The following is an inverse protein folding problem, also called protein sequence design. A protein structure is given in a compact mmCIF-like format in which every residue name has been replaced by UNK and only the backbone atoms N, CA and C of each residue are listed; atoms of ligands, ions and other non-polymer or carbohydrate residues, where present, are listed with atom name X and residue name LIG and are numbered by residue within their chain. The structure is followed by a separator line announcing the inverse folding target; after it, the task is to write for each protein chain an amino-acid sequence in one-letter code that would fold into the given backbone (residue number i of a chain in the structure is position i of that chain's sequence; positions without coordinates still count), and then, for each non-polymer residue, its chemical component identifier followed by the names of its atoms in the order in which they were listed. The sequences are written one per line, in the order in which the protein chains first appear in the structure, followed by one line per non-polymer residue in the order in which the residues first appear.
data_IF_521885443353
#
_entry.id   IF_521885443353
#
_cell.length_a   1.000
_cell.length_b   1.000
_cell.length_c   1.000
_cell.angle_alpha   90.00
_cell.angle_beta   90.00
_cell.angle_gamma   90.00
#
_symmetry.space_group_name_H-M   'P 1'
#
loop_
_entity.id
_entity.type
_entity.pdbx_description
1 polymer ?
#
# COMPACT_ATOMS: atom_id res chain seq x y z
N UNK A 1 56.95 -63.20 -17.03
CA UNK A 1 56.56 -62.68 -15.97
C UNK A 1 55.38 -61.92 -16.33
N UNK A 2 54.06 -62.44 -16.23
CA UNK A 2 53.05 -61.87 -16.70
C UNK A 2 51.89 -61.75 -15.23
N UNK A 3 51.72 -60.99 -14.14
CA UNK A 3 50.90 -61.24 -13.04
C UNK A 3 49.65 -61.59 -13.41
N UNK A 4 49.04 -62.34 -12.88
CA UNK A 4 47.08 -62.53 -12.86
C UNK A 4 46.56 -61.47 -12.45
N UNK A 5 45.40 -60.97 -12.78
CA UNK A 5 44.72 -60.29 -12.31
C UNK A 5 43.62 -60.39 -11.46
N UNK A 6 44.10 -61.82 -10.57
CA UNK A 6 43.31 -62.18 -9.32
C UNK A 6 43.92 -61.30 -7.96
N UNK A 7 45.09 -61.09 -8.03
CA UNK A 7 45.85 -61.12 -7.30
C UNK A 7 45.78 -59.47 -6.80
N UNK A 8 45.14 -58.24 -7.11
CA UNK A 8 44.69 -57.20 -6.71
C UNK A 8 43.02 -57.00 -6.37
N UNK A 9 42.54 -57.79 -6.56
CA UNK A 9 40.78 -57.84 -5.78
C UNK A 9 41.18 -58.11 -4.25
N UNK A 10 42.48 -58.37 -3.70
CA UNK A 10 42.26 -58.72 -2.14
C UNK A 10 42.74 -57.38 -1.66
N UNK A 11 42.75 -56.84 -2.06
CA UNK A 11 43.55 -55.00 -1.53
C UNK A 11 42.31 -53.97 -1.03
N UNK A 12 41.08 -54.80 -1.20
CA UNK A 12 39.36 -53.95 -0.91
C UNK A 12 39.75 -53.98 0.61
N UNK A 13 39.30 -52.55 1.21
CA UNK A 13 38.71 -52.62 2.63
C UNK A 13 37.52 -53.37 3.34
N UNK A 14 37.19 -54.04 2.28
CA UNK A 14 35.86 -54.82 2.57
C UNK A 14 35.93 -56.80 2.13
N UNK A 15 36.83 -57.22 2.26
CA UNK A 15 37.12 -58.30 2.38
C UNK A 15 36.43 -59.21 3.40
N UNK A 16 36.01 -59.84 3.60
CA UNK A 16 34.91 -60.80 4.44
C UNK A 16 35.83 -61.28 5.20
N UNK A 17 37.33 -61.86 5.14
CA UNK A 17 38.35 -62.18 6.14
C UNK A 17 38.82 -61.13 7.37
N UNK A 18 38.57 -59.75 6.94
CA UNK A 18 39.24 -58.97 7.98
C UNK A 18 37.95 -58.42 8.84
N UNK A 19 37.23 -59.17 9.00
CA UNK A 19 35.93 -58.74 10.14
C UNK A 19 35.86 -59.48 11.29
N UNK A 20 37.45 -60.57 11.23
CA UNK A 20 37.35 -60.71 12.99
C UNK A 20 38.66 -59.86 13.36
N UNK A 21 38.35 -58.22 13.47
CA UNK A 21 39.59 -57.51 14.16
C UNK A 21 39.15 -57.83 15.93
N UNK A 22 40.16 -58.44 16.29
CA UNK A 22 40.59 -58.32 17.70
C UNK A 22 39.33 -58.34 18.73
N UNK A 23 38.53 -59.90 19.50
CA UNK A 23 38.00 -60.19 20.59
C UNK A 23 38.58 -59.06 21.41
N UNK A 24 38.62 -58.91 21.83
CA UNK A 24 38.96 -57.28 22.94
C UNK A 24 38.43 -56.43 22.64
N UNK A 25 37.14 -55.50 22.18
CA UNK A 25 37.17 -54.37 21.70
C UNK A 25 35.06 -54.21 22.12
N UNK A 26 34.59 -56.06 22.34
CA UNK A 26 33.26 -56.14 22.47
C UNK A 26 32.78 -56.72 23.48
N UNK A 27 33.27 -55.73 24.62
CA UNK A 27 32.15 -56.25 25.76
C UNK A 27 31.72 -54.60 26.47
N UNK A 28 30.79 -54.23 26.41
CA UNK A 28 30.27 -53.81 27.37
C UNK A 28 28.64 -53.48 27.40
N UNK A 29 28.15 -55.17 27.02
CA UNK A 29 26.71 -55.68 27.73
C UNK A 29 27.73 -56.79 28.79
N UNK A 30 26.96 -57.01 29.89
CA UNK A 30 27.52 -57.98 30.87
C UNK A 30 26.46 -59.21 30.44
N UNK A 31 28.02 -60.37 30.43
CA UNK A 31 26.94 -61.53 29.50
C UNK A 31 26.28 -62.10 30.66
N UNK A 32 25.73 -61.80 31.78
CA UNK A 32 25.88 -62.70 32.94
C UNK A 32 24.42 -62.04 33.67
N UNK A 33 24.00 -61.02 33.16
CA UNK A 33 22.23 -60.70 33.56
C UNK A 33 21.50 -61.17 33.54
N UNK A 34 20.60 -61.76 34.64
CA UNK A 34 19.17 -62.44 34.32
C UNK A 34 18.01 -61.75 33.05
N UNK A 35 17.16 -62.70 32.41
CA UNK A 35 16.69 -62.12 31.81
C UNK A 35 15.72 -60.23 31.74
N UNK A 36 15.56 -60.45 32.87
CA UNK A 36 14.49 -59.27 33.23
C UNK A 36 15.73 -57.91 33.11
N UNK A 37 16.98 -58.18 32.93
CA UNK A 37 17.43 -56.43 32.68
C UNK A 37 17.94 -56.74 31.45
N UNK A 38 17.80 -58.11 30.78
CA UNK A 38 18.37 -57.60 29.67
C UNK A 38 16.97 -57.19 28.60
N UNK A 39 15.26 -57.17 29.30
CA UNK A 39 14.26 -56.18 29.09
C UNK A 39 14.81 -54.62 29.33
N UNK A 40 15.48 -54.54 30.70
CA UNK A 40 15.63 -53.01 31.07
C UNK A 40 16.56 -52.56 29.87
N UNK A 41 17.52 -53.40 29.53
CA UNK A 41 18.44 -52.29 29.00
C UNK A 41 17.86 -52.00 27.33
N UNK A 42 17.04 -53.13 26.99
CA UNK A 42 16.30 -53.10 25.82
C UNK A 42 15.00 -51.59 25.98
N UNK A 43 14.53 -51.56 27.01
CA UNK A 43 13.50 -50.66 27.55
C UNK A 43 14.39 -49.14 27.33
N UNK A 44 15.42 -49.37 28.30
CA UNK A 44 16.28 -48.53 28.03
C UNK A 44 16.47 -47.70 26.92
N UNK A 45 16.59 -48.55 25.94
CA UNK A 45 17.39 -47.99 24.37
C UNK A 45 16.15 -47.25 23.70
N UNK A 46 14.98 -47.81 24.17
CA UNK A 46 13.65 -47.59 23.41
C UNK A 46 13.01 -46.03 23.95
N UNK A 47 13.47 -45.92 25.50
CA UNK A 47 13.70 -45.11 26.02
C UNK A 47 14.45 -43.41 25.53
N UNK A 48 15.33 -43.95 25.22
CA UNK A 48 16.77 -43.13 24.48
C UNK A 48 15.87 -42.65 23.41
N UNK A 49 15.56 -43.53 22.42
CA UNK A 49 14.92 -43.73 21.13
C UNK A 49 13.62 -42.69 21.23
N UNK A 50 13.08 -42.88 22.28
CA UNK A 50 11.83 -41.88 22.74
C UNK A 50 12.40 -40.25 23.13
N UNK A 51 13.23 -40.33 23.66
CA UNK A 51 14.22 -38.87 23.84
C UNK A 51 14.83 -38.03 22.94
N UNK A 52 15.37 -39.04 21.93
CA UNK A 52 16.31 -38.83 20.85
C UNK A 52 15.25 -38.07 19.65
N UNK A 53 14.05 -38.69 19.48
CA UNK A 53 12.70 -38.14 18.72
C UNK A 53 12.31 -36.88 19.15
N UNK A 54 12.11 -37.04 20.51
CA UNK A 54 11.83 -35.17 21.06
C UNK A 54 12.75 -34.44 21.24
N UNK A 55 13.94 -34.67 21.33
CA UNK A 55 15.37 -33.60 21.16
C UNK A 55 15.57 -33.35 20.25
N UNK A 56 15.44 -34.15 18.79
CA UNK A 56 14.89 -33.87 17.45
C UNK A 56 13.80 -32.73 16.75
N UNK A 57 12.28 -32.80 17.55
CA UNK A 57 11.51 -32.34 17.71
C UNK A 57 11.82 -31.20 18.51
N UNK A 58 12.56 -30.73 19.50
CA UNK A 58 12.80 -29.93 20.15
C UNK A 58 13.65 -29.00 19.89
N UNK A 59 15.18 -29.53 19.06
CA UNK A 59 15.90 -28.65 18.52
C UNK A 59 15.38 -28.64 16.78
N UNK A 60 13.87 -28.29 17.00
CA UNK A 60 14.02 -27.64 15.57
C UNK A 60 14.59 -26.48 15.77
N UNK A 61 15.22 -26.40 14.73
CA UNK A 61 15.97 -25.07 14.07
C UNK A 61 14.88 -23.93 14.30
N UNK A 62 14.83 -22.80 14.73
CA UNK A 62 13.40 -21.68 14.58
C UNK A 62 13.14 -21.46 13.25
N UNK A 63 13.19 -22.13 11.99
CA UNK A 63 12.53 -22.19 10.69
C UNK A 63 12.57 -23.79 9.96
N UNK A 64 12.82 -24.73 10.98
CA UNK A 64 11.82 -25.96 10.60
C UNK A 64 10.38 -26.23 10.49
N UNK A 65 9.93 -26.36 9.02
CA UNK A 65 8.33 -26.50 9.29
C UNK A 65 7.79 -27.37 10.62
N UNK A 66 7.21 -27.03 11.62
CA UNK A 66 6.44 -28.27 12.16
C UNK A 66 5.36 -28.03 11.65
N UNK A 67 5.03 -29.14 11.20
CA UNK A 67 3.50 -29.50 10.81
C UNK A 67 2.38 -29.49 11.14
N UNK A 68 2.94 -29.81 12.52
CA UNK A 68 1.96 -29.73 13.72
C UNK A 68 1.38 -28.17 14.16
N UNK A 69 2.74 -27.18 13.87
CA UNK A 69 2.26 -25.77 14.55
C UNK A 69 2.08 -24.86 13.59
N UNK A 70 1.77 -25.45 12.12
CA UNK A 70 1.81 -23.55 11.28
C UNK A 70 2.51 -22.46 11.62
N UNK A 71 3.69 -23.20 12.03
CA UNK A 71 4.67 -21.43 12.58
C UNK A 71 5.82 -21.58 10.88
N UNK A 72 5.17 -20.57 10.39
CA UNK A 72 5.80 -19.67 9.14
C UNK A 72 6.94 -18.35 9.80
N UNK A 73 7.90 -18.63 9.99
CA UNK A 73 8.91 -17.82 10.77
C UNK A 73 8.78 -16.39 9.65
N UNK A 74 8.28 -15.31 10.00
CA UNK A 74 8.39 -14.18 9.19
C UNK A 74 9.63 -13.93 8.71
N UNK A 75 9.72 -14.21 7.21
CA UNK A 75 11.06 -13.89 6.55
C UNK A 75 11.78 -12.43 6.26
N UNK A 76 12.60 -11.99 6.43
CA UNK A 76 13.28 -10.97 6.16
C UNK A 76 13.15 -10.40 5.31
N UNK A 77 12.96 -10.83 4.34
CA UNK A 77 12.78 -10.88 2.34
C UNK A 77 11.28 -9.74 2.34
N UNK A 78 10.08 -10.17 3.43
CA UNK A 78 9.05 -9.40 3.04
C UNK A 78 9.08 -8.12 3.49
N UNK A 79 10.10 -8.07 4.84
CA UNK A 79 9.86 -6.80 5.59
C UNK A 79 10.48 -5.84 4.29
N UNK A 80 11.90 -6.68 4.00
CA UNK A 80 12.91 -5.94 3.44
C UNK A 80 11.89 -5.09 1.90
N UNK A 81 10.88 -5.75 1.32
CA UNK A 81 10.23 -5.39 -0.50
C UNK A 81 9.07 -4.40 0.67
N UNK A 82 8.60 -4.59 1.57
CA UNK A 82 7.91 -3.58 2.13
C UNK A 82 8.48 -2.22 2.62
N UNK A 83 9.49 -2.14 2.73
CA UNK A 83 10.88 -0.91 3.21
C UNK A 83 10.72 -0.26 1.97
N UNK A 84 10.93 -1.44 0.66
CA UNK A 84 11.41 -0.71 -0.53
C UNK A 84 9.89 -0.09 -1.29
N UNK A 85 9.07 -1.05 -1.10
CA UNK A 85 8.03 -0.02 -1.40
C UNK A 85 7.42 0.81 -0.94
N UNK A 86 7.57 1.20 0.41
CA UNK A 86 7.08 2.22 1.61
C UNK A 86 8.18 3.46 0.86
N UNK A 87 9.24 3.37 0.74
CA UNK A 87 9.73 4.18 0.59
C UNK A 87 10.34 5.13 -0.94
N UNK A 88 9.67 4.07 -1.88
CA UNK A 88 9.43 4.48 -3.30
C UNK A 88 7.53 5.41 -3.18
N UNK A 89 6.83 5.28 -2.21
CA UNK A 89 5.46 5.55 -2.49
C UNK A 89 6.20 7.06 -1.23
N UNK A 90 6.55 7.35 -0.53
CA UNK A 90 7.05 8.20 0.17
C UNK A 90 7.81 9.23 -0.32
N UNK A 91 8.73 9.04 -1.51
CA UNK A 91 9.41 9.73 -2.08
C UNK A 91 8.94 9.77 -3.47
N UNK A 92 7.72 9.81 -3.57
CA UNK A 92 6.73 9.24 -4.58
C UNK A 92 8.19 9.28 -6.13
N UNK A 93 8.84 8.41 -6.28
CA UNK A 93 9.78 7.45 -7.52
C UNK A 93 8.96 7.16 -8.54
N UNK A 94 9.42 8.19 -9.63
CA UNK A 94 8.73 7.46 -10.81
C UNK A 94 9.59 5.94 -11.75
N UNK A 95 9.18 5.44 -12.63
CA UNK A 95 9.03 4.41 -13.16
C UNK A 95 10.50 4.33 -14.10
N UNK A 96 10.14 5.55 -14.57
CA UNK A 96 11.73 6.34 -15.01
C UNK A 96 12.81 6.34 -14.39
N UNK A 97 13.24 6.50 -13.37
CA UNK A 97 14.41 7.08 -11.95
C UNK A 97 14.91 5.84 -11.95
N UNK A 98 16.22 6.24 -11.92
CA UNK A 98 17.38 5.01 -11.93
C UNK A 98 17.12 4.38 -10.76
N UNK A 99 16.72 4.91 -9.35
CA UNK A 99 16.35 4.75 -7.78
C UNK A 99 15.24 3.23 -8.37
N UNK A 100 14.51 3.99 -8.36
CA UNK A 100 13.11 2.81 -8.52
C UNK A 100 13.60 1.80 -9.28
N UNK A 101 14.08 1.76 -10.51
CA UNK A 101 14.58 0.71 -11.22
C UNK A 101 15.65 0.17 -10.56
N UNK A 102 16.55 0.18 -9.85
CA UNK A 102 17.49 -0.38 -8.99
C UNK A 102 16.55 -1.27 -7.36
N UNK A 103 15.85 -0.30 -7.58
CA UNK A 103 15.10 -1.01 -6.07
C UNK A 103 13.70 -2.26 -6.92
N UNK A 104 13.56 -1.98 -7.82
CA UNK A 104 12.29 -3.18 -8.14
C UNK A 104 13.40 -4.44 -8.35
N UNK A 105 14.89 -4.56 -9.15
CA UNK A 105 15.94 -5.45 -8.99
C UNK A 105 16.09 -5.81 -8.09
N UNK A 106 16.26 -5.05 -7.02
CA UNK A 106 16.32 -5.49 -5.49
C UNK A 106 15.16 -6.71 -5.38
N UNK A 107 14.47 -6.03 -5.25
CA UNK A 107 12.70 -6.59 -4.99
C UNK A 107 12.57 -8.49 -5.99
N UNK A 108 12.96 -7.68 -6.88
CA UNK A 108 12.64 -9.10 -7.91
C UNK A 108 14.11 -10.10 -7.28
N UNK A 109 14.85 -9.76 -6.95
CA UNK A 109 16.13 -10.96 -5.76
C UNK A 109 15.34 -11.33 -4.99
N UNK A 110 15.19 -10.45 -4.36
CA UNK A 110 14.46 -10.89 -2.67
C UNK A 110 13.03 -11.74 -3.08
N UNK A 111 12.27 -11.71 -4.21
CA UNK A 111 11.60 -12.31 -4.55
C UNK A 111 11.83 -14.16 -4.99
N UNK A 112 13.03 -13.54 -5.71
CA UNK A 112 13.53 -15.36 -6.42
C UNK A 112 14.54 -16.06 -4.97
N UNK A 113 15.12 -15.14 -3.95
CA UNK A 113 16.19 -15.62 -3.38
C UNK A 113 14.83 -15.99 -2.22
N UNK A 114 13.80 -16.15 -1.97
CA UNK A 114 12.59 -16.56 -1.37
C UNK A 114 12.35 -18.04 -1.92
N UNK A 115 11.99 -18.11 -2.92
CA UNK A 115 11.66 -19.17 -3.73
C UNK A 115 12.68 -20.05 -3.85
N UNK A 116 13.66 -19.35 -4.02
CA UNK A 116 14.86 -20.78 -4.47
C UNK A 116 15.09 -21.75 -2.77
N UNK A 117 14.96 -20.33 -1.65
CA UNK A 117 15.38 -20.76 -0.03
C UNK A 117 14.34 -21.75 0.33
N UNK A 118 13.38 -21.33 0.05
CA UNK A 118 12.45 -21.90 0.55
C UNK A 118 12.12 -23.40 -0.20
N UNK A 119 12.13 -23.83 -1.26
CA UNK A 119 12.30 -25.30 -1.96
C UNK A 119 13.08 -25.98 -1.27
N UNK A 120 14.44 -24.98 -1.35
CA UNK A 120 15.75 -25.99 -0.91
C UNK A 120 15.74 -26.66 0.54
N UNK A 121 15.06 -25.76 1.72
CA UNK A 121 14.72 -25.58 2.75
C UNK A 121 13.61 -27.51 3.09
N UNK A 122 12.65 -27.08 1.85
CA UNK A 122 11.81 -28.29 1.69
C UNK A 122 11.98 -29.52 0.91
N UNK A 123 12.70 -29.48 0.22
CA UNK A 123 13.74 -30.73 -0.41
C UNK A 123 14.59 -31.52 0.79
N UNK A 124 15.12 -30.42 2.27
CA UNK A 124 16.20 -31.08 3.12
C UNK A 124 15.14 -31.55 4.04
N UNK A 125 13.60 -31.24 4.02
CA UNK A 125 12.38 -31.24 5.37
C UNK A 125 12.14 -32.68 4.95
N UNK A 126 11.93 -33.05 3.48
CA UNK A 126 11.65 -33.96 2.95
C UNK A 126 12.54 -34.97 3.13
N UNK A 127 13.47 -34.90 3.04
CA UNK A 127 14.73 -35.97 3.57
C UNK A 127 14.75 -36.41 4.52
N UNK A 128 14.69 -35.28 5.48
CA UNK A 128 14.61 -36.18 7.19
C UNK A 128 13.48 -36.55 7.64
N UNK A 129 12.39 -36.18 6.96
CA UNK A 129 11.09 -37.17 6.91
C UNK A 129 11.34 -38.49 6.92
N UNK A 130 11.63 -38.65 5.72
CA UNK A 130 12.07 -39.50 5.02
C UNK A 130 12.82 -40.98 5.84
N UNK A 131 13.92 -39.88 6.84
CA UNK A 131 15.03 -40.77 7.16
C UNK A 131 14.34 -41.01 8.26
N UNK A 132 13.13 -40.04 9.18
CA UNK A 132 12.82 -40.69 10.07
C UNK A 132 11.96 -41.49 10.04
N UNK A 133 11.03 -41.58 8.92
CA UNK A 133 10.21 -42.96 8.78
C UNK A 133 10.89 -44.11 8.45
N UNK A 134 12.21 -44.11 8.14
CA UNK A 134 13.10 -45.43 8.28
C UNK A 134 13.47 -45.72 9.50
N UNK A 135 13.78 -44.40 10.42
CA UNK A 135 14.41 -44.90 12.29
C UNK A 135 12.72 -45.46 12.67
N UNK A 136 12.09 -44.95 12.42
CA UNK A 136 10.79 -45.50 12.72
C UNK A 136 10.49 -47.23 12.56
N UNK A 137 10.27 -47.23 11.38
CA UNK A 137 10.55 -48.61 10.77
C UNK A 137 11.63 -49.51 11.08
N UNK A 138 13.27 -48.62 11.50
CA UNK A 138 13.55 -49.84 12.57
C UNK A 138 13.29 -49.71 14.05
N UNK A 139 12.83 -49.23 14.40
CA UNK A 139 11.81 -49.36 15.95
C UNK A 139 10.69 -49.95 15.66
N UNK A 140 10.22 -50.20 14.82
CA UNK A 140 8.89 -51.36 15.05
C UNK A 140 8.75 -52.70 14.49
N UNK A 141 10.23 -52.77 14.14
CA UNK A 141 10.86 -54.50 13.79
C UNK A 141 10.70 -55.01 14.71
N UNK A 142 9.63 -55.44 15.15
CA UNK A 142 9.25 -57.25 15.99
C UNK A 142 10.76 -57.45 15.85
N UNK A 143 11.40 -58.42 16.86
CA UNK A 143 12.48 -59.40 16.73
C UNK A 143 11.91 -60.60 16.19
N UNK A 144 12.58 -60.72 14.92
CA UNK A 144 12.26 -62.33 14.43
C UNK A 144 13.27 -63.45 14.62
N UNK A 145 12.76 -64.61 15.21
CA UNK A 145 13.60 -65.37 15.90
C UNK A 145 14.84 -65.96 14.67
N UNK A 146 14.40 -65.76 13.74
CA UNK A 146 15.24 -66.58 12.35
C UNK A 146 15.93 -65.31 11.81
N UNK A 147 16.31 -64.04 12.17
CA UNK A 147 16.90 -63.22 12.42
C UNK A 147 17.63 -63.02 13.60
N UNK A 148 19.10 -63.67 13.51
CA UNK A 148 20.06 -63.59 14.45
C UNK A 148 21.15 -61.51 13.99
N UNK A 149 19.98 -61.13 14.97
CA UNK A 149 20.75 -59.22 14.30
C UNK A 149 20.84 -59.49 15.95
N UNK A 150 22.08 -59.07 16.10
CA UNK A 150 22.63 -58.75 17.24
C UNK A 150 22.37 -57.24 17.69
N UNK A 151 21.62 -56.77 18.86
CA UNK A 151 21.43 -55.38 19.08
C UNK A 151 22.67 -54.45 19.03
N UNK A 152 23.90 -54.75 18.79
CA UNK A 152 25.14 -54.00 17.52
C UNK A 152 24.57 -53.50 16.41
N UNK A 153 23.95 -54.46 15.33
CA UNK A 153 23.83 -54.34 14.01
C UNK A 153 22.17 -53.49 14.69
N UNK A 154 21.45 -53.34 15.04
CA UNK A 154 20.42 -52.45 15.55
C UNK A 154 20.78 -50.98 15.34
N UNK A 155 21.60 -51.10 16.75
CA UNK A 155 22.58 -49.63 17.02
C UNK A 155 23.30 -48.92 15.74
N UNK A 156 23.97 -49.95 15.20
CA UNK A 156 24.49 -49.22 13.77
C UNK A 156 23.82 -49.05 12.88
N UNK A 157 22.92 -49.63 12.58
CA UNK A 157 21.32 -49.22 11.65
C UNK A 157 21.23 -47.52 12.05
N UNK A 158 20.58 -47.45 13.44
CA UNK A 158 20.00 -46.57 13.48
C UNK A 158 21.02 -45.28 13.57
N UNK A 159 22.37 -45.65 14.25
CA UNK A 159 23.90 -44.19 14.33
C UNK A 159 23.90 -43.74 12.94
N UNK A 160 23.91 -44.97 11.73
CA UNK A 160 23.67 -44.27 10.59
C UNK A 160 22.55 -43.32 10.01
N UNK A 161 21.29 -43.52 10.64
CA UNK A 161 20.35 -42.80 10.19
C UNK A 161 20.61 -41.42 10.89
N UNK A 162 20.13 -41.28 12.13
CA UNK A 162 20.84 -40.10 12.82
C UNK A 162 22.28 -39.33 12.48
N UNK A 163 23.37 -39.79 11.84
CA UNK A 163 24.36 -39.33 11.19
C UNK A 163 23.89 -38.71 10.01
N UNK A 164 22.66 -38.96 9.26
CA UNK A 164 22.17 -38.64 7.76
C UNK A 164 21.11 -37.55 7.82
N UNK A 165 20.50 -37.57 9.00
CA UNK A 165 19.62 -36.35 9.93
C UNK A 165 20.45 -35.34 10.14
N UNK A 166 21.56 -35.44 10.98
CA UNK A 166 22.66 -34.49 11.53
C UNK A 166 22.99 -33.60 10.31
N UNK A 167 23.47 -34.69 8.91
CA UNK A 167 23.96 -33.94 7.74
C UNK A 167 23.16 -33.14 7.26
N UNK A 168 21.81 -33.50 7.01
CA UNK A 168 20.80 -32.71 6.93
C UNK A 168 20.55 -31.48 7.70
N UNK A 169 20.65 -31.64 9.21
CA UNK A 169 20.84 -30.30 9.59
C UNK A 169 21.76 -29.60 9.60
N UNK A 170 22.60 -29.52 9.34
CA UNK A 170 23.91 -29.28 8.73
C UNK A 170 23.76 -28.39 7.63
N UNK A 171 23.27 -29.06 6.44
CA UNK A 171 23.17 -28.26 5.64
C UNK A 171 22.02 -27.34 5.49
N UNK A 172 20.79 -27.33 6.28
CA UNK A 172 19.91 -26.49 6.71
C UNK A 172 20.33 -25.44 7.04
N UNK A 173 21.26 -25.38 8.29
CA UNK A 173 22.61 -24.75 9.28
C UNK A 173 22.48 -23.52 8.41
N UNK A 174 23.61 -23.73 7.24
CA UNK A 174 24.47 -23.32 5.70
C UNK A 174 23.35 -22.91 5.55
N UNK A 175 22.47 -22.96 4.43
CA UNK A 175 21.57 -22.71 3.47
C UNK A 175 20.63 -21.38 4.75
N UNK A 176 20.63 -21.33 5.46
CA UNK A 176 20.12 -20.41 6.63
C UNK A 176 20.94 -19.30 6.51
N UNK A 177 22.68 -19.64 6.91
CA UNK A 177 23.46 -18.70 6.94
C UNK A 177 23.42 -17.73 5.60
N UNK A 178 23.41 -18.55 4.42
CA UNK A 178 23.99 -18.02 3.14
C UNK A 178 22.48 -17.36 2.70
N UNK A 179 21.29 -17.63 3.14
CA UNK A 179 20.16 -16.55 3.14
C UNK A 179 20.15 -15.36 3.69
N UNK A 180 20.49 -15.49 4.88
CA UNK A 180 20.68 -14.25 6.07
C UNK A 180 21.34 -13.31 5.59
N UNK A 181 22.71 -13.48 5.05
CA UNK A 181 24.00 -12.85 4.21
C UNK A 181 23.33 -12.27 3.03
N UNK A 182 22.99 -13.04 2.45
CA UNK A 182 22.03 -12.19 0.92
C UNK A 182 21.47 -11.73 1.29
N UNK A 183 20.14 -11.35 2.22
CA UNK A 183 19.06 -10.54 2.51
C UNK A 183 20.13 -9.29 3.53
N UNK A 184 21.27 -9.78 4.03
CA UNK A 184 21.85 -8.17 4.56
C UNK A 184 22.37 -7.35 3.81
N UNK A 185 23.11 -8.29 2.74
CA UNK A 185 23.98 -7.67 1.64
C UNK A 185 22.70 -6.54 0.64
N UNK A 186 21.52 -7.26 0.45
CA UNK A 186 20.71 -6.73 -0.41
C UNK A 186 19.95 -5.30 0.34
N UNK A 187 19.87 -5.36 2.05
CA UNK A 187 19.50 -4.54 2.63
C UNK A 187 20.12 -3.48 2.89
N UNK A 188 21.93 -3.56 2.79
CA UNK A 188 22.50 -2.67 2.59
C UNK A 188 22.23 -1.92 1.42
N UNK A 189 22.55 -2.24 0.29
CA UNK A 189 22.43 -1.75 -0.95
C UNK A 189 21.01 -1.10 -1.16
N UNK A 190 20.08 -1.81 -0.52
CA UNK A 190 18.50 -0.42 -0.70
C UNK A 190 19.53 0.52 0.49
N UNK A 191 20.00 0.51 1.53
CA UNK A 191 20.17 1.97 2.48
C UNK A 191 21.00 2.83 1.45
N UNK A 192 21.92 2.06 0.67
CA UNK A 192 23.04 3.16 0.10
C UNK A 192 21.73 4.07 -1.11
N UNK A 193 20.98 3.46 -1.88
CA UNK A 193 20.44 3.82 -2.85
C UNK A 193 19.78 5.03 -2.38
N UNK A 194 18.67 4.77 -0.90
CA UNK A 194 18.08 5.37 -0.53
C UNK A 194 18.80 7.26 0.52
N UNK A 195 19.72 6.45 0.44
CA UNK A 195 20.78 7.11 1.20
C UNK A 195 20.69 8.51 -0.10
N UNK A 196 21.62 7.91 -0.88
CA UNK A 196 22.09 8.90 -2.24
C UNK A 196 20.52 9.69 -2.68
N UNK A 197 20.06 8.79 -3.04
CA UNK A 197 18.47 9.54 -3.31
C UNK A 197 18.11 11.02 -2.46
N UNK A 198 18.03 10.55 -1.00
CA UNK A 198 17.95 11.30 -0.23
C UNK A 198 19.01 12.52 -0.51
N UNK A 199 20.09 12.50 -0.84
CA UNK A 199 21.17 13.26 -0.62
C UNK A 199 21.24 14.43 -1.70
N UNK A 200 20.57 13.71 -3.07
CA UNK A 200 20.62 14.69 -4.32
C UNK A 200 19.11 15.26 -3.77
N UNK A 201 17.91 14.97 -3.28
CA UNK A 201 16.75 15.74 -3.17
C UNK A 201 17.21 16.78 -2.47
N UNK A 202 18.02 16.86 -1.21
CA UNK A 202 18.47 17.79 -0.47
C UNK A 202 19.12 18.86 -1.33
N UNK A 203 20.35 18.67 -1.85
CA UNK A 203 21.03 19.12 -2.86
C UNK A 203 20.18 20.04 -4.08
N UNK A 204 19.09 19.48 -4.38
CA UNK A 204 18.91 20.54 -5.73
C UNK A 204 17.43 21.11 -5.02
N UNK A 205 17.03 20.68 -3.74
CA UNK A 205 16.31 21.50 -2.86
C UNK A 205 17.24 23.12 -2.68
N UNK A 206 18.26 23.16 -2.47
CA UNK A 206 19.41 23.71 -2.10
C UNK A 206 20.11 24.44 -2.92
N UNK A 207 19.75 24.22 -4.35
CA UNK A 207 19.97 25.25 -5.34
C UNK A 207 18.79 25.49 -5.68
N UNK A 208 17.52 25.04 -5.89
CA UNK A 208 16.73 26.17 -6.20
C UNK A 208 16.28 27.37 -5.32
N UNK A 209 16.27 27.15 -3.88
CA UNK A 209 16.31 27.76 -3.18
C UNK A 209 17.39 29.08 -3.52
N UNK A 210 18.52 28.71 -3.82
CA UNK A 210 19.46 29.87 -4.32
C UNK A 210 18.99 30.50 -4.81
N UNK A 211 18.66 29.47 -6.18
CA UNK A 211 18.10 30.32 -7.63
C UNK A 211 16.78 30.96 -7.37
N UNK A 212 15.65 30.74 -6.91
CA UNK A 212 14.81 31.64 -6.67
C UNK A 212 15.29 33.15 -5.52
N UNK A 213 16.39 32.75 -4.92
CA UNK A 213 16.64 33.98 -4.24
C UNK A 213 17.76 35.10 -5.13
N UNK A 214 18.43 34.54 -5.87
CA UNK A 214 19.01 34.96 -7.00
C UNK A 214 17.80 35.77 -7.81
N UNK A 215 16.35 34.92 -8.43
CA UNK A 215 15.49 35.99 -9.23
C UNK A 215 15.18 36.98 -8.48
N UNK A 216 14.50 36.26 -6.92
CA UNK A 216 14.20 38.04 -5.98
C UNK A 216 15.46 39.02 -5.82
N UNK A 217 16.04 38.94 -5.95
CA UNK A 217 17.32 39.80 -5.91
C UNK A 217 17.01 40.54 -6.91
N UNK A 218 17.36 39.68 -8.38
CA UNK A 218 17.23 40.80 -9.52
C UNK A 218 16.48 41.44 -9.81
N UNK A 219 14.82 41.18 -9.31
CA UNK A 219 13.45 41.76 -9.25
C UNK A 219 13.68 42.90 -8.32
N UNK A 220 14.12 42.92 -7.26
CA UNK A 220 14.16 44.25 -6.35
C UNK A 220 15.04 44.98 -6.55
N UNK A 221 15.89 44.81 -7.53
CA UNK A 221 17.06 45.77 -8.09
C UNK A 221 16.89 46.37 -9.22
N UNK A 222 16.37 45.58 -10.10
CA UNK A 222 15.56 45.99 -11.69
C UNK A 222 14.54 47.42 -11.03
N UNK A 223 13.71 46.90 -10.06
CA UNK A 223 12.71 47.84 -9.40
C UNK A 223 12.88 48.93 -8.29
N UNK A 224 14.14 49.01 -7.74
CA UNK A 224 15.19 49.87 -7.38
C UNK A 224 15.51 50.75 -8.46
N UNK A 225 16.02 50.81 -9.63
CA UNK A 225 16.71 50.95 -10.73
C UNK A 225 15.17 52.59 -11.37
N UNK A 226 14.28 51.49 -11.64
CA UNK A 226 12.78 52.31 -12.52
C UNK A 226 12.61 53.75 -11.25
N UNK A 227 12.64 52.98 -9.86
CA UNK A 227 12.11 54.01 -8.85
C UNK A 227 13.34 55.07 -8.91
N UNK A 228 14.56 55.06 -8.47
CA UNK A 228 15.60 55.74 -9.20
C UNK A 228 15.27 56.92 -9.92
N UNK A 229 15.11 55.83 -11.37
CA UNK A 229 15.09 56.37 -12.86
C UNK A 229 13.19 57.56 -12.76
N UNK A 230 12.59 57.28 -11.85
CA UNK A 230 11.35 58.26 -11.55
C UNK A 230 11.50 59.23 -10.87
N UNK A 231 12.17 59.37 -9.82
CA UNK A 231 12.66 59.99 -8.99
C UNK A 231 13.44 61.19 -9.90
N UNK A 232 14.44 60.56 -10.54
CA UNK A 232 15.05 61.82 -11.61
C UNK A 232 14.59 62.45 -12.45
N UNK A 233 13.23 61.77 -13.00
CA UNK A 233 12.56 62.37 -13.78
C UNK A 233 11.61 63.84 -12.98
N UNK A 234 10.95 63.43 -11.90
CA UNK A 234 10.30 64.02 -11.42
C UNK A 234 10.92 65.59 -10.22
N UNK A 235 12.02 64.73 -10.13
CA UNK A 235 13.24 66.18 -9.74
C UNK A 235 13.55 67.06 -11.12
N UNK A 236 13.68 66.47 -12.44
CA UNK A 236 13.87 67.26 -13.81
C UNK A 236 12.48 68.25 -13.70
N UNK A 237 11.71 67.62 -13.43
CA UNK A 237 10.46 68.48 -13.97
C UNK A 237 10.14 69.34 -12.75
N UNK A 238 10.37 69.06 -11.28
CA UNK A 238 10.51 69.81 -10.49
C UNK A 238 11.20 71.29 -10.60
N UNK A 239 12.79 71.08 -11.06
CA UNK A 239 12.83 72.63 -11.75
C UNK A 239 12.74 73.44 -12.81
N UNK A 240 11.91 72.12 -13.53
CA UNK A 240 11.37 72.79 -14.96
C UNK A 240 9.88 74.09 -14.05
N UNK A 241 9.26 73.50 -13.05
CA UNK A 241 7.88 73.99 -12.99
C UNK A 241 8.50 75.32 -11.71
N UNK A 242 9.70 75.54 -11.68
CA UNK A 242 10.19 76.28 -10.44
C UNK A 242 10.57 77.63 -11.46
N UNK A 243 11.26 77.09 -12.52
CA UNK A 243 11.48 78.13 -13.46
C UNK A 243 10.55 78.92 -13.83
N UNK A 244 9.62 77.89 -14.44
CA UNK A 244 8.18 78.62 -15.01
C UNK A 244 7.50 79.92 -13.98
N UNK A 245 7.70 79.13 -12.48
CA UNK A 245 6.57 80.24 -11.19
C UNK A 245 7.52 81.03 -11.09
N UNK A 246 9.00 81.30 -11.22
CA UNK A 246 9.94 82.56 -11.21
C UNK A 246 9.69 83.25 -12.19
N UNK A 247 9.41 82.78 -13.78
CA UNK A 247 8.71 83.49 -14.91
C UNK A 247 7.45 84.15 -14.64
N UNK A 248 6.31 83.66 -14.33
CA UNK A 248 5.15 83.90 -13.72
C UNK A 248 5.00 85.24 -12.56
N UNK A 249 6.13 84.99 -11.82
CA UNK A 249 6.01 86.65 -10.45
C UNK A 249 6.72 87.06 -11.12
N UNK A 250 7.47 87.40 -11.81
CA UNK A 250 7.82 88.34 -12.43
C UNK A 250 7.26 89.19 -13.38
N UNK A 251 6.69 88.54 -13.67
CA UNK A 251 5.32 89.02 -14.63
C UNK A 251 4.62 89.48 -13.83
N UNK A 252 4.43 88.91 -12.92
CA UNK A 252 3.00 89.58 -11.77
C UNK A 252 3.87 90.76 -11.53
N UNK A 253 4.47 90.83 -11.08
CA UNK A 253 5.39 92.01 -10.66
C UNK A 253 4.95 93.09 -11.76
N UNK A 254 5.43 92.76 -12.82
CA UNK A 254 5.31 94.07 -14.32
C UNK A 254 3.77 94.51 -14.35
N UNK A 255 2.99 93.47 -13.95
CA UNK A 255 1.37 93.90 -14.17
C UNK A 255 1.19 94.38 -13.24
N UNK A 256 1.46 94.20 -11.96
CA UNK A 256 1.31 94.85 -10.62
C UNK A 256 1.79 96.68 -11.02
N UNK A 257 2.28 96.74 -11.41
CA UNK A 257 3.26 97.84 -11.69
C UNK A 257 2.87 98.64 -12.92
N UNK A 258 2.51 98.09 -14.08
CA UNK A 258 1.42 98.59 -14.76
C UNK A 258 0.17 98.95 -14.60
N UNK A 259 -0.47 98.15 -13.45
CA UNK A 259 -1.93 98.34 -13.55
C UNK A 259 -1.63 99.55 -12.40
N UNK A 260 -1.06 100.10 -11.44
CA UNK A 260 -0.81 100.67 -10.18
C UNK A 260 -0.49 102.44 -10.84
N UNK A 261 0.08 102.05 -12.25
CA UNK A 261 0.67 103.14 -13.51
C UNK A 261 -1.15 103.92 -13.72
N UNK A 262 -1.70 102.20 -14.75
CA UNK A 262 -2.83 103.14 -15.25
C UNK A 262 -3.83 103.42 -14.25
N UNK A 263 -4.31 102.53 -12.90
CA UNK A 263 -5.06 103.27 -11.75
C UNK A 263 -4.89 104.70 -11.37
N UNK A 264 -3.09 105.24 -11.37
CA UNK A 264 -3.20 106.57 -10.75
C UNK A 264 -3.67 107.51 -12.16
N UNK A 265 -3.21 107.06 -13.40
CA UNK A 265 -3.39 107.80 -14.55
C UNK A 265 -4.84 107.81 -14.43
N UNK A 266 -5.71 107.02 -14.36
CA UNK A 266 -7.42 107.05 -14.36
C UNK A 266 -7.84 107.67 -13.08
N UNK A 267 -7.37 107.93 -11.91
CA UNK A 267 -7.86 108.66 -10.64
C UNK A 267 -7.33 110.06 -10.90
N UNK A 268 -6.20 110.35 -11.89
CA UNK A 268 -5.83 111.41 -12.01
C UNK A 268 -6.49 112.43 -13.18
N UNK A 269 -7.08 111.78 -13.89
CA UNK A 269 -7.36 112.09 -15.60
C UNK A 269 -9.57 112.26 -15.27
N UNK A 270 -9.88 111.23 -14.34
CA UNK A 270 -11.70 111.13 -14.59
C UNK A 270 -11.85 110.72 -12.84
N UNK A 271 -11.60 111.29 -11.79
CA UNK A 271 -11.97 111.06 -10.58
C UNK A 271 -13.65 110.85 -10.31
N UNK A 272 -14.43 111.96 -10.92
CA UNK A 272 -15.68 112.23 -10.43
C UNK A 272 -16.81 110.71 -11.35
N UNK A 273 -15.92 111.18 -12.98
CA UNK A 273 -16.92 110.37 -13.62
C UNK A 273 -16.80 108.76 -13.38
N UNK A 274 -15.49 108.70 -12.55
CA UNK A 274 -15.20 107.29 -12.55
C UNK A 274 -15.39 106.31 -11.07
N UNK A 275 -15.86 107.05 -10.23
CA UNK A 275 -17.23 106.47 -9.18
C UNK A 275 -18.36 106.07 -9.42
N UNK A 276 -19.04 106.91 -10.54
CA UNK A 276 -20.55 106.47 -11.66
C UNK A 276 -19.81 104.92 -11.94
N UNK A 277 -19.24 105.10 -12.85
CA UNK A 277 -18.30 103.85 -13.66
C UNK A 277 -18.10 102.95 -12.51
N UNK A 278 -17.68 103.14 -11.59
CA UNK A 278 -16.77 101.82 -10.46
C UNK A 278 -18.40 101.29 -9.81
N UNK A 279 -19.37 102.17 -9.65
CA UNK A 279 -20.40 101.40 -8.71
C UNK A 279 -21.24 100.58 -9.77
N UNK A 280 -21.06 100.93 -11.15
CA UNK A 280 -22.22 100.30 -11.98
C UNK A 280 -21.18 98.87 -12.37
N UNK A 281 -20.04 98.62 -12.60
CA UNK A 281 -18.87 97.59 -12.69
C UNK A 281 -18.74 96.49 -11.20
N UNK A 282 -19.14 96.96 -10.15
CA UNK A 282 -19.77 96.85 -8.48
C UNK A 282 -20.82 95.94 -8.75
N UNK A 283 -22.07 96.43 -9.28
CA UNK A 283 -23.13 95.81 -9.78
C UNK A 283 -23.19 94.55 -10.52
N UNK A 284 -22.60 94.88 -11.56
CA UNK A 284 -22.11 94.20 -12.89
C UNK A 284 -21.53 92.89 -12.02
N UNK A 285 -20.64 92.87 -11.61
CA UNK A 285 -19.68 92.31 -10.79
C UNK A 285 -20.71 90.96 -9.34
N UNK A 286 -21.34 91.66 -8.91
CA UNK A 286 -22.66 91.23 -7.85
C UNK A 286 -23.52 90.51 -8.79
N UNK A 287 -23.92 90.60 -9.77
CA UNK A 287 -24.76 90.12 -10.14
C UNK A 287 -24.40 89.06 -11.28
N UNK A 288 -23.23 88.91 -11.76
CA UNK A 288 -22.09 87.88 -12.27
C UNK A 288 -22.02 87.13 -10.79
N UNK A 289 -21.24 87.49 -9.85
CA UNK A 289 -21.07 86.08 -9.18
C UNK A 289 -22.79 85.89 -8.33
N UNK A 290 -23.93 86.36 -8.74
CA UNK A 290 -25.21 85.62 -8.13
C UNK A 290 -25.42 84.84 -9.39
N UNK A 291 -25.22 85.09 -10.76
CA UNK A 291 -25.12 83.98 -11.36
C UNK A 291 -24.49 83.18 -11.71
N UNK A 292 -23.31 83.02 -11.42
CA UNK A 292 -22.36 82.05 -10.81
C UNK A 292 -22.48 81.28 -9.60
N UNK A 293 -22.87 81.94 -8.71
CA UNK A 293 -23.53 80.64 -7.54
C UNK A 293 -24.85 80.12 -8.15
N UNK A 294 -26.13 80.84 -8.82
CA UNK A 294 -27.08 79.80 -9.62
C UNK A 294 -26.69 78.70 -10.16
N UNK A 295 -25.93 79.11 -11.01
CA UNK A 295 -24.82 78.11 -11.65
C UNK A 295 -24.33 76.56 -11.41
N UNK A 296 -23.56 77.24 -9.95
CA UNK A 296 -23.23 76.14 -9.39
C UNK A 296 -24.15 75.08 -8.42
N UNK A 297 -25.08 76.03 -7.80
CA UNK A 297 -26.23 75.68 -6.87
C UNK A 297 -27.14 74.48 -8.22
N UNK A 298 -27.15 74.94 -9.37
CA UNK A 298 -27.95 74.14 -10.48
C UNK A 298 -27.32 72.84 -10.75
N UNK A 299 -25.72 73.05 -10.95
CA UNK A 299 -24.78 72.16 -11.32
C UNK A 299 -24.63 70.78 -9.69
N UNK A 300 -24.57 71.02 -8.63
CA UNK A 300 -25.01 70.62 -7.93
C UNK A 300 -26.14 69.67 -7.51
N UNK A 301 -27.29 70.51 -7.68
CA UNK A 301 -28.72 69.42 -7.99
C UNK A 301 -28.62 68.54 -9.13
N UNK A 302 -27.48 69.11 -10.31
CA UNK A 302 -27.95 67.80 -11.13
C UNK A 302 -27.18 66.64 -10.94
N UNK A 303 -26.00 67.24 -9.61
CA UNK A 303 -25.19 65.99 -9.90
C UNK A 303 -25.59 65.09 -8.41
N UNK A 304 -26.51 65.75 -7.70
CA UNK A 304 -27.27 64.99 -6.87
C UNK A 304 -28.09 63.76 -7.51
N UNK A 305 -28.90 64.21 -8.52
CA UNK A 305 -29.86 63.71 -9.14
C UNK A 305 -29.04 62.76 -9.89
N UNK A 306 -28.12 62.88 -10.45
CA UNK A 306 -27.18 61.70 -10.85
C UNK A 306 -26.59 60.44 -10.32
N UNK A 307 -26.27 60.86 -9.09
CA UNK A 307 -25.60 60.42 -7.78
C UNK A 307 -26.96 59.30 -7.45
N UNK A 308 -28.09 59.85 -7.38
CA UNK A 308 -29.01 59.19 -6.48
C UNK A 308 -29.67 58.02 -7.71
N UNK A 309 -29.69 58.65 -8.80
CA UNK A 309 -30.17 57.68 -10.19
C UNK A 309 -29.09 56.13 -10.39
N UNK A 310 -27.82 56.70 -9.77
CA UNK A 310 -26.32 55.94 -9.90
C UNK A 310 -26.56 54.65 -8.71
N UNK A 311 -27.12 55.25 -7.38
CA UNK A 311 -27.25 53.43 -6.57
C UNK A 311 -28.82 53.61 -6.67
N UNK A 312 -29.82 53.77 -7.24
CA UNK A 312 -31.20 52.84 -7.76
C UNK A 312 -30.62 52.12 -8.70
N UNK A 313 -29.58 51.97 -10.00
CA UNK A 313 -29.26 51.46 -10.65
C UNK A 313 -28.53 50.20 -9.90
N UNK A 314 -27.23 50.53 -9.12
CA UNK A 314 -26.76 48.89 -8.24
C UNK A 314 -27.50 49.04 -7.47
N UNK A 315 -28.73 49.78 -7.16
CA UNK A 315 -29.81 48.42 -5.60
C UNK A 315 -30.50 48.02 -6.75
N UNK A 316 -31.01 47.99 -7.78
CA UNK A 316 -31.82 47.00 -8.88
C UNK A 316 -30.76 45.93 -9.31
N UNK A 317 -29.43 46.03 -9.69
CA UNK A 317 -28.47 45.16 -9.96
C UNK A 317 -28.27 44.19 -8.91
N UNK A 318 -27.73 44.72 -7.83
CA UNK A 318 -28.01 43.78 -6.40
C UNK A 318 -29.21 42.87 -6.32
N UNK A 319 -30.43 43.43 -6.27
CA UNK A 319 -31.87 42.76 -5.71
C UNK A 319 -31.30 41.69 -7.47
N UNK A 320 -31.58 42.02 -8.79
CA UNK A 320 -30.99 41.14 -9.84
C UNK A 320 -30.45 39.84 -9.70
N UNK A 321 -29.37 39.80 -8.93
CA UNK A 321 -28.46 38.94 -8.26
C UNK A 321 -28.62 38.21 -7.68
N UNK A 322 -28.92 38.69 -6.82
CA UNK A 322 -30.28 37.98 -5.57
C UNK A 322 -30.98 37.09 -5.96
N UNK A 323 -32.04 37.43 -7.15
CA UNK A 323 -32.97 36.60 -7.08
C UNK A 323 -32.42 35.65 -8.14
N UNK A 324 -31.50 35.77 -8.95
CA UNK A 324 -30.82 34.86 -10.07
C UNK A 324 -29.86 33.65 -9.04
N UNK A 325 -29.27 33.89 -8.27
CA UNK A 325 -28.89 33.51 -7.13
C UNK A 325 -29.19 32.72 -6.26
N UNK A 326 -30.73 32.62 -5.93
CA UNK A 326 -32.34 32.26 -5.28
C UNK A 326 -32.57 31.30 -6.88
N UNK A 327 -32.27 31.34 -7.66
CA UNK A 327 -32.83 30.96 -8.80
C UNK A 327 -32.07 29.70 -8.87
N UNK A 328 -30.63 29.78 -8.81
CA UNK A 328 -29.44 28.84 -9.01
C UNK A 328 -29.96 27.55 -7.82
N UNK A 329 -29.58 28.42 -6.60
CA UNK A 329 -29.95 27.10 -5.38
C UNK A 329 -31.23 26.45 -5.33
N UNK A 330 -32.43 27.28 -5.78
CA UNK A 330 -33.84 26.36 -6.11
C UNK A 330 -33.52 24.79 -7.07
N UNK A 331 -32.65 25.55 -8.45
CA UNK A 331 -32.56 24.14 -9.22
C UNK A 331 -31.36 23.21 -8.75
N UNK A 332 -30.85 23.51 -7.62
CA UNK A 332 -29.79 22.74 -7.14
C UNK A 332 -30.52 22.13 -6.24
N UNK A 333 -30.93 22.58 -5.18
CA UNK A 333 -31.98 22.12 -4.58
C UNK A 333 -33.05 21.00 -4.79
N UNK A 334 -33.47 21.09 -6.44
CA UNK A 334 -34.67 20.15 -7.47
C UNK A 334 -33.33 18.81 -7.85
N UNK A 335 -32.48 19.20 -7.80
CA UNK A 335 -31.13 18.03 -8.42
C UNK A 335 -31.13 17.08 -7.43
N UNK A 336 -30.88 17.84 -6.27
CA UNK A 336 -30.72 16.92 -4.76
C UNK A 336 -31.79 15.93 -4.45
N UNK A 337 -32.63 16.95 -4.59
CA UNK A 337 -33.87 16.16 -4.41
C UNK A 337 -33.96 14.73 -5.39
N UNK A 338 -34.01 14.95 -6.35
CA UNK A 338 -34.20 13.88 -7.60
C UNK A 338 -33.13 13.30 -7.15
N UNK A 339 -31.67 13.39 -6.73
CA UNK A 339 -30.75 11.96 -6.74
C UNK A 339 -31.29 11.39 -5.30
N UNK A 340 -31.55 11.98 -4.28
CA UNK A 340 -32.36 11.40 -3.02
C UNK A 340 -33.91 10.29 -3.70
N UNK A 341 -34.18 10.45 -4.37
CA UNK A 341 -34.81 9.94 -5.34
C UNK A 341 -34.50 8.53 -5.24
N UNK A 342 -33.87 9.06 -6.49
CA UNK A 342 -32.93 7.73 -7.29
C UNK A 342 -32.21 6.59 -6.67
N UNK A 343 -31.37 7.42 -5.63
CA UNK A 343 -30.92 6.65 -4.59
C UNK A 343 -31.71 6.19 -3.55
N UNK A 344 -32.97 6.31 -3.14
CA UNK A 344 -34.11 5.84 -2.37
C UNK A 344 -34.68 4.42 -3.28
N UNK A 345 -34.82 4.49 -4.54
CA UNK A 345 -35.39 3.51 -5.09
C UNK A 345 -34.04 2.18 -5.95
N UNK A 346 -32.49 2.69 -5.98
CA UNK A 346 -31.82 2.06 -5.90
C UNK A 346 -31.83 1.04 -4.43
N UNK A 347 -31.76 1.23 -3.18
CA UNK A 347 -32.29 0.90 -2.03
C UNK A 347 -33.04 0.17 -1.69
N UNK A 348 -34.50 0.00 -2.03
CA UNK A 348 -35.64 -0.83 -2.50
C UNK A 348 -35.15 -1.78 -3.27
N UNK A 349 -34.64 -1.84 -4.69
CA UNK A 349 -34.31 -2.78 -5.32
C UNK A 349 -33.15 -3.66 -4.58
N UNK A 350 -32.39 -3.18 -4.26
CA UNK A 350 -31.39 -4.23 -3.26
C UNK A 350 -32.13 -5.02 -2.23
N UNK A 351 -33.10 -4.27 -0.82
CA UNK A 351 -33.65 -4.89 -0.36
C UNK A 351 -34.19 -5.88 -0.96
N UNK A 352 -35.12 -5.20 -2.04
CA UNK A 352 -35.65 -6.53 -2.93
C UNK A 352 -34.99 -7.74 -3.22
N UNK A 353 -33.41 -7.73 -3.63
CA UNK A 353 -32.87 -8.73 -3.92
C UNK A 353 -32.50 -9.68 -2.95
N UNK A 354 -32.18 -8.76 -1.70
CA UNK A 354 -31.17 -9.14 -0.76
C UNK A 354 -32.97 -10.53 0.02
N UNK A 355 -33.96 -10.03 0.22
CA UNK A 355 -35.13 -10.42 0.30
C UNK A 355 -35.13 -12.01 -0.29
N UNK A 356 -35.59 -12.10 -1.22
CA UNK A 356 -35.37 -12.77 -2.71
C UNK A 356 -34.13 -14.29 -2.19
N UNK A 357 -32.91 -13.54 -1.76
CA UNK A 357 -31.91 -14.86 -1.55
C UNK A 357 -32.14 -15.05 -0.53
N UNK A 358 -32.44 -14.48 0.84
CA UNK A 358 -32.90 -15.15 2.21
C UNK A 358 -34.17 -15.89 1.77
N UNK A 359 -34.81 -15.82 0.78
CA UNK A 359 -36.25 -17.02 0.67
C UNK A 359 -35.61 -18.16 -0.19
N UNK A 360 -34.27 -17.92 -0.90
CA UNK A 360 -33.46 -19.37 -1.82
C UNK A 360 -32.43 -20.25 -0.79
N UNK A 361 -32.12 -19.06 0.06
CA UNK A 361 -31.22 -19.99 1.17
C UNK A 361 -31.83 -20.79 2.16
N UNK A 362 -33.14 -20.14 2.76
CA UNK A 362 -34.25 -20.40 3.21
C UNK A 362 -35.16 -22.16 2.91
N UNK A 363 -34.91 -22.24 1.55
CA UNK A 363 -35.52 -23.17 0.58
C UNK A 363 -34.41 -24.14 0.42
N UNK A 364 -32.92 -24.05 0.23
CA UNK A 364 -32.02 -24.97 -0.04
C UNK A 364 -31.89 -25.24 1.68
N UNK A 365 -32.19 -24.82 2.74
CA UNK A 365 -31.86 -25.38 4.15
C UNK A 365 -32.65 -26.85 4.24
N UNK A 366 -34.40 -26.06 4.17
CA UNK A 366 -35.26 -26.90 4.35
C UNK A 366 -35.16 -28.33 3.16
N UNK A 367 -35.00 -28.19 2.13
CA UNK A 367 -33.91 -29.04 1.24
C UNK A 367 -33.05 -30.06 1.87
N UNK A 368 -31.92 -29.58 2.31
CA UNK A 368 -30.70 -29.91 3.01
C UNK A 368 -31.22 -30.64 4.03
N UNK A 369 -32.02 -30.40 5.04
CA UNK A 369 -32.78 -31.18 5.62
C UNK A 369 -33.69 -32.30 5.28
N UNK A 370 -34.28 -32.21 4.46
CA UNK A 370 -35.25 -33.43 3.79
C UNK A 370 -33.84 -34.09 3.10
N UNK A 371 -33.00 -34.07 2.83
CA UNK A 371 -31.97 -35.00 2.20
C UNK A 371 -31.54 -36.08 3.09
N UNK A 372 -30.93 -35.11 4.19
CA UNK A 372 -31.09 -35.52 5.32
C UNK A 372 -31.81 -36.69 6.32
N UNK A 373 -32.73 -36.27 6.56
CA UNK A 373 -34.07 -37.33 6.80
C UNK A 373 -34.00 -38.63 5.62
N UNK A 374 -33.99 -38.02 4.11
CA UNK A 374 -34.54 -39.30 3.42
C UNK A 374 -33.09 -40.68 3.27
N UNK A 375 -31.77 -39.99 3.61
CA UNK A 375 -30.45 -40.55 3.76
C UNK A 375 -30.16 -41.51 4.82
N UNK A 376 -31.19 -40.67 6.14
CA UNK A 376 -31.31 -41.55 7.09
C UNK A 376 -32.07 -42.93 7.15
N UNK A 377 -32.71 -42.82 6.26
CA UNK A 377 -33.77 -43.84 5.85
C UNK A 377 -33.16 -44.79 4.62
N UNK A 378 -32.24 -45.00 4.44
CA UNK A 378 -30.76 -45.36 2.91
C UNK A 378 -32.15 -45.64 1.69
N UNK A 379 -32.54 -44.54 1.59
CA UNK A 379 -33.01 -44.21 0.40
C UNK A 379 -32.42 -43.57 -1.01
N UNK A 380 -31.88 -44.02 -2.04
CA UNK A 380 -30.86 -43.04 -3.03
C UNK A 380 -32.21 -42.58 -4.17
N UNK A 381 -32.04 -41.62 -4.21
CA UNK A 381 -32.69 -40.78 -5.33
C UNK A 381 -32.03 -39.76 -6.49
N UNK A 382 -32.91 -39.73 -7.54
CA UNK A 382 -32.09 -39.06 -8.60
C UNK A 382 -33.08 -37.65 -9.02
N UNK A 383 -32.02 -36.50 -9.01
CA UNK A 383 -33.17 -35.38 -9.23
C UNK A 383 -33.06 -35.29 -10.65
N UNK A 384 -34.71 -35.16 -10.99
CA UNK A 384 -35.32 -34.78 -12.53
C UNK A 384 -36.15 -33.37 -11.86
N UNK A 385 -36.34 -32.37 -12.49
CA UNK A 385 -37.38 -31.25 -12.35
C UNK A 385 -38.18 -30.58 -10.98
N UNK A 386 -37.44 -31.00 -9.76
CA UNK A 386 -37.52 -30.15 -8.81
C UNK A 386 -38.53 -31.66 -7.84
N UNK A 387 -38.67 -32.61 -8.48
CA UNK A 387 -39.24 -33.77 -7.54
C UNK A 387 -38.41 -34.91 -7.87
N UNK A 388 -38.36 -35.62 -6.33
CA UNK A 388 -37.65 -36.94 -5.77
C UNK A 388 -38.17 -38.23 -6.30
N UNK A 389 -37.68 -38.64 -7.22
CA UNK A 389 -37.47 -40.24 -7.75
C UNK A 389 -37.08 -41.44 -7.32
N UNK A 390 -37.61 -42.84 -6.77
CA UNK A 390 -36.53 -43.69 -6.49
C UNK A 390 -35.60 -43.99 -7.70
N UNK A 391 -34.22 -44.41 -7.53
CA UNK A 391 -33.15 -44.66 -8.13
C UNK A 391 -33.58 -46.00 -8.61
N UNK A 392 -33.29 -46.41 -9.94
CA UNK A 392 -33.59 -47.70 -10.53
C UNK A 392 -32.74 -48.77 -10.32
N UNK A 393 -32.22 -48.63 -9.20
CA UNK A 393 -31.06 -49.72 -8.66
C UNK A 393 -31.86 -50.53 -7.57
N UNK A 394 -32.84 -49.71 -7.10
CA UNK A 394 -33.54 -50.31 -5.92
C UNK A 394 -34.04 -51.57 -6.15
N UNK A 395 -35.20 -50.88 -7.66
CA UNK A 395 -35.95 -52.22 -8.25
C UNK A 395 -35.63 -53.53 -8.78
N UNK A 396 -33.90 -53.16 -9.44
CA UNK A 396 -33.58 -54.39 -9.49
C UNK A 396 -33.19 -54.93 -7.98
N UNK A 397 -32.62 -55.07 -7.44
CA UNK A 397 -32.33 -55.74 -6.01
C UNK A 397 -33.78 -56.24 -5.59
N UNK A 398 -35.15 -55.59 -5.06
CA UNK A 398 -35.95 -56.49 -4.89
C UNK A 398 -36.57 -57.38 -5.71
N UNK A 399 -36.31 -56.83 -7.05
CA UNK A 399 -36.63 -58.24 -8.00
C UNK A 399 -35.64 -59.30 -8.15
N UNK A 400 -34.59 -58.98 -7.42
CA UNK A 400 -33.72 -60.06 -7.04
C UNK A 400 -33.66 -60.97 -5.85
N UNK A 401 -34.12 -60.47 -4.74
CA UNK A 401 -34.62 -61.03 -3.21
C UNK A 401 -35.69 -61.87 -3.46
N UNK A 402 -37.01 -61.28 -4.25
CA UNK A 402 -38.18 -61.39 -4.72
C UNK A 402 -37.62 -63.36 -5.61
N UNK A 403 -37.01 -63.25 -6.67
CA UNK A 403 -36.92 -64.35 -7.38
C UNK A 403 -36.19 -65.51 -6.44
N UNK A 404 -35.23 -65.02 -5.71
CA UNK A 404 -34.46 -66.04 -4.90
C UNK A 404 -35.41 -66.43 -4.02
N UNK A 405 -36.25 -65.78 -3.25
CA UNK A 405 -37.28 -66.22 -2.39
C UNK A 405 -38.22 -67.30 -3.04
N UNK A 406 -39.02 -66.80 -3.99
CA UNK A 406 -39.70 -68.03 -5.15
C UNK A 406 -38.96 -69.53 -5.65
N UNK A 407 -37.05 -69.42 -5.81
CA UNK A 407 -36.77 -70.41 -5.90
C UNK A 407 -36.33 -71.21 -4.81
N UNK A 408 -36.24 -70.76 -3.66
CA UNK A 408 -36.33 -71.27 -2.52
C UNK A 408 -37.97 -72.24 -2.49
N UNK A 409 -38.95 -71.75 -2.62
CA UNK A 409 -40.27 -72.07 -2.05
C UNK A 409 -40.38 -72.98 -3.24
N UNK A 410 -39.91 -73.16 -4.25
CA UNK A 410 -40.16 -73.67 -5.75
C UNK A 410 -39.55 -75.27 -5.23
N UNK A 411 -38.08 -75.11 -4.72
CA UNK A 411 -37.03 -76.39 -4.82
C UNK A 411 -37.48 -77.11 -3.10
N UNK A 412 -38.56 -76.53 -2.45
CA UNK A 412 -38.95 -76.84 -0.90
C UNK A 412 -40.24 -77.75 -1.73
N UNK A 413 -41.35 -76.88 -2.79
CA UNK A 413 -42.16 -78.20 -2.83
C UNK A 413 -41.35 -79.17 -3.85
N UNK A 414 -40.54 -79.64 -4.38
CA UNK A 414 -39.93 -80.60 -5.13
C UNK A 414 -39.37 -81.85 -4.11
N UNK A 415 -39.42 -81.62 -2.80
CA UNK A 415 -39.08 -82.95 -2.16
C UNK A 415 -40.36 -83.40 -1.15
N UNK A 416 -41.52 -83.03 -1.64
CA UNK A 416 -42.48 -83.75 -0.98
C UNK A 416 -43.52 -84.23 -2.38
#
# INVERSE_FOLDING_TARGET
MVSSPFSDMLKSPYHPDHIFGDEDTWYDAPADLPQQEIEEYFDTLEDQNLHIALAVKEKTNRFVNNPERNYWPILPTDTLKNEIVVFITDENLRDDDREYIQLQDIRAKLSNLHDIHERDIEVEDHTISMKLQKLWAVGETLYEPDNVYTGSDYKRKRDLVLERINECSRTKERLENEYLDTVSMLAKKTREISQEWKKKCREHETELALQQMRANNSETQNHLQNVLREKAGLESRLVLLQYDNELIETRMYQFQDDYNHLQRVREGVLGEYNQTVNRAIEQQNDDAIRIQNLQARLRNHREAIILERSQRDAARENCSALLENLGRERQESTLVRRDLFEARTRGDYLNHSIDVLKMEMSDQKNWSDELEMHAMQGEVFNRMDGTWEPSVYKRRLEEYEDREMEERAAKRARRY
#
